data_IF_111445823278
#
_entry.id   IF_111445823278
#
_cell.length_a   1.000
_cell.length_b   1.000
_cell.length_c   1.000
_cell.angle_alpha   90.00
_cell.angle_beta   90.00
_cell.angle_gamma   90.00
#
_symmetry.space_group_name_H-M   'P 1'
#
loop_
_entity.id
_entity.type
_entity.pdbx_description
1 polymer ?
#
# COMPACT_ATOMS: atom_id res chain seq x y z
N UNK A 1 -4.98 -20.42 -0.22
CA UNK A 1 -6.36 -19.90 -0.95
C UNK A 1 -6.46 -18.28 -0.15
N UNK A 2 -6.38 -18.00 0.82
CA UNK A 2 -6.19 -16.63 1.34
C UNK A 2 -5.44 -15.56 0.91
N UNK A 3 -4.08 -16.46 1.01
CA UNK A 3 -2.93 -15.11 0.46
C UNK A 3 -3.22 -14.68 -0.63
N UNK A 4 -3.58 -15.98 -1.37
CA UNK A 4 -3.97 -15.01 -3.28
C UNK A 4 -4.98 -14.16 -3.31
N UNK A 5 -6.47 -14.14 -2.63
CA UNK A 5 -6.92 -13.49 -2.41
C UNK A 5 -6.84 -12.04 -2.12
N UNK A 6 -5.71 -11.86 -1.30
CA UNK A 6 -5.41 -10.67 -0.42
C UNK A 6 -4.49 -10.40 -1.51
N UNK A 7 -3.38 -10.63 -2.32
CA UNK A 7 -2.68 -10.20 -3.09
C UNK A 7 -3.34 -9.97 -4.33
N UNK A 8 -4.44 -10.81 -4.77
CA UNK A 8 -5.14 -9.98 -5.77
C UNK A 8 -5.46 -8.68 -5.41
N UNK A 9 -6.46 -8.80 -4.46
CA UNK A 9 -6.81 -7.44 -3.78
C UNK A 9 -5.95 -6.21 -3.61
N UNK A 10 -4.88 -6.69 -3.58
CA UNK A 10 -3.59 -5.37 -3.32
C UNK A 10 -3.51 -5.08 -4.68
N UNK A 11 -3.35 -5.76 -5.43
CA UNK A 11 -3.30 -5.23 -7.19
C UNK A 11 -4.44 -5.30 -7.82
N UNK A 12 -5.79 -5.45 -7.27
CA UNK A 12 -6.59 -4.62 -7.93
C UNK A 12 -6.64 -2.89 -7.05
N UNK A 13 -6.16 -2.77 -6.16
CA UNK A 13 -6.58 -1.97 -5.28
C UNK A 13 -5.41 -0.40 -5.99
N UNK A 14 -4.63 -1.12 -5.80
CA UNK A 14 -3.36 -0.07 -6.54
C UNK A 14 -3.24 -0.23 -8.18
N UNK A 15 -4.07 -1.24 -9.38
CA UNK A 15 -4.23 -0.23 -10.39
C UNK A 15 -5.28 0.69 -10.71
N UNK A 16 -6.16 0.48 -9.53
CA UNK A 16 -7.18 1.54 -9.43
C UNK A 16 -6.85 3.15 -8.79
N UNK A 17 -5.29 2.75 -7.70
CA UNK A 17 -5.07 3.96 -7.49
C UNK A 17 -4.13 4.83 -8.02
N UNK A 18 -3.27 4.06 -8.72
CA UNK A 18 -2.88 4.71 -10.43
C UNK A 18 -3.60 5.51 -11.74
N UNK A 19 -4.82 4.85 -11.02
CA UNK A 19 -5.43 5.31 -12.17
C UNK A 19 -6.37 6.83 -11.21
N UNK A 20 -6.74 6.91 -10.20
CA UNK A 20 -7.22 7.89 -9.60
C UNK A 20 -6.22 8.85 -9.41
N UNK A 21 -5.08 8.64 -9.29
CA UNK A 21 -3.75 9.62 -9.26
C UNK A 21 -3.69 10.01 -11.02
N UNK A 22 -3.24 9.16 -11.57
CA UNK A 22 -3.51 9.77 -13.39
C UNK A 22 -4.85 11.10 -13.51
N UNK A 23 -5.88 10.43 -13.24
CA UNK A 23 -6.99 11.49 -12.93
C UNK A 23 -7.21 12.64 -11.90
N UNK A 24 -6.37 12.76 -11.10
CA UNK A 24 -6.77 13.88 -10.07
C UNK A 24 -7.40 13.89 -9.18
N UNK A 25 -8.47 12.47 -8.77
CA UNK A 25 -9.37 12.28 -8.09
C UNK A 25 -9.21 12.22 -6.48
N UNK A 26 -8.73 12.86 -6.19
CA UNK A 26 -8.88 12.81 -4.44
C UNK A 26 -9.22 12.01 -3.63
N UNK A 27 -10.62 12.23 -3.61
CA UNK A 27 -11.20 11.40 -3.49
C UNK A 27 -11.11 10.27 -3.02
N UNK A 28 -10.98 9.27 -4.22
CA UNK A 28 -10.70 8.22 -4.74
C UNK A 28 -9.33 7.74 -4.19
N UNK A 29 -8.08 8.12 -4.82
CA UNK A 29 -6.86 8.30 -4.49
C UNK A 29 -6.79 8.02 -2.71
N UNK A 30 -7.33 8.51 -1.83
CA UNK A 30 -7.57 8.39 -0.59
C UNK A 30 -8.27 6.90 -0.46
N UNK A 31 -9.19 6.74 -1.11
CA UNK A 31 -9.73 5.25 -0.63
C UNK A 31 -9.43 4.47 -1.40
N UNK A 32 -8.43 4.31 -2.35
CA UNK A 32 -8.11 3.22 -2.97
C UNK A 32 -6.13 2.99 -2.15
N UNK A 33 -6.19 4.15 -2.13
CA UNK A 33 -5.04 3.90 -0.86
C UNK A 33 -4.89 2.88 0.45
N UNK A 34 -5.92 3.40 0.76
CA UNK A 34 -6.48 2.54 2.39
C UNK A 34 -6.72 1.45 1.57
N UNK A 35 -7.39 1.25 0.69
CA UNK A 35 -7.82 -0.51 0.54
C UNK A 35 -6.65 -0.96 0.45
N UNK A 36 -5.75 -0.29 -0.70
CA UNK A 36 -4.39 -1.38 -1.05
C UNK A 36 -3.65 -1.31 0.28
N UNK A 37 -3.19 -0.60 1.19
CA UNK A 37 -2.72 -0.84 2.27
C UNK A 37 -2.95 -2.08 3.14
N UNK A 38 -4.90 -2.14 3.30
CA UNK A 38 -5.48 -2.91 4.04
C UNK A 38 -4.94 -4.21 3.20
N UNK A 39 -5.10 -4.31 2.15
CA UNK A 39 -4.84 -5.70 1.58
C UNK A 39 -3.68 -6.02 1.13
N UNK A 40 -2.32 -5.49 1.48
CA UNK A 40 -1.41 -5.69 1.68
C UNK A 40 -0.99 -6.08 3.28
N UNK A 41 -1.59 -5.76 4.44
CA UNK A 41 -1.63 -5.67 5.44
C UNK A 41 -2.30 -7.45 5.76
N UNK A 42 -3.40 -7.22 4.76
CA UNK A 42 -4.12 -8.69 5.12
C UNK A 42 -3.06 -9.88 4.89
N UNK A 43 -2.06 -9.85 3.72
CA UNK A 43 -1.69 -10.46 2.97
C UNK A 43 -0.13 -10.83 3.79
N UNK A 44 0.10 -9.90 4.36
CA UNK A 44 1.58 -9.68 5.87
C UNK A 44 0.79 -10.60 6.73
N UNK A 45 -0.33 -10.75 6.91
CA UNK A 45 -0.42 -11.94 8.45
C UNK A 45 -0.44 -13.27 8.12
N UNK A 46 -0.67 -13.33 6.70
CA UNK A 46 -0.81 -14.86 6.03
C UNK A 46 0.60 -15.38 5.43
N UNK A 47 1.41 -14.35 5.80
CA UNK A 47 2.76 -14.81 5.25
C UNK A 47 3.73 -15.17 6.51
N UNK A 48 4.50 -16.52 6.43
CA UNK A 48 5.44 -16.72 7.36
C UNK A 48 6.71 -15.66 7.56
N UNK A 49 6.72 -15.20 8.20
CA UNK A 49 8.85 -13.90 8.04
C UNK A 49 9.64 -15.04 8.89
N UNK A 50 10.86 -14.95 7.66
CA UNK A 50 11.96 -15.70 8.54
C UNK A 50 12.35 -14.77 8.98
N UNK A 51 13.17 -15.11 10.67
CA UNK A 51 14.05 -14.37 11.64
C UNK A 51 14.69 -13.23 10.87
N UNK A 52 15.52 -13.56 9.95
CA UNK A 52 16.91 -13.41 9.19
C UNK A 52 16.06 -11.97 8.41
N UNK A 53 14.53 -12.05 7.92
CA UNK A 53 14.11 -10.85 7.32
C UNK A 53 13.40 -9.99 8.33
N UNK A 54 13.13 -10.32 9.77
CA UNK A 54 12.57 -9.68 10.50
C UNK A 54 12.80 -8.10 9.99
N UNK A 55 13.83 -7.47 9.92
CA UNK A 55 14.20 -6.31 10.08
C UNK A 55 14.01 -5.36 8.72
N UNK A 56 14.24 -6.07 7.56
CA UNK A 56 13.82 -5.62 6.32
C UNK A 56 11.66 -5.60 6.30
N UNK A 57 11.49 -6.40 6.43
CA UNK A 57 9.63 -6.41 6.83
C UNK A 57 9.67 -5.10 7.72
N UNK A 58 10.02 -5.12 8.97
CA UNK A 58 9.64 -4.46 9.73
C UNK A 58 9.80 -3.02 8.87
N UNK A 59 10.78 -2.71 7.70
CA UNK A 59 11.34 -1.31 7.93
C UNK A 59 9.80 -1.30 6.52
N UNK A 60 9.75 -2.18 5.56
CA UNK A 60 8.66 -2.05 4.47
C UNK A 60 6.99 -2.14 5.10
N UNK A 61 7.12 -2.53 6.16
CA UNK A 61 5.40 -2.15 6.73
C UNK A 61 5.37 -0.46 7.19
N UNK A 62 6.58 0.06 8.23
CA UNK A 62 6.85 0.93 8.70
C UNK A 62 6.63 1.98 7.33
N UNK A 63 7.11 1.54 6.57
CA UNK A 63 7.33 3.20 5.22
C UNK A 63 5.55 2.52 4.58
N UNK A 64 5.27 1.79 4.36
CA UNK A 64 3.41 2.06 4.05
C UNK A 64 2.86 2.80 4.72
N UNK A 65 2.86 2.28 6.44
CA UNK A 65 1.96 2.79 7.37
C UNK A 65 2.48 4.62 7.36
N UNK A 66 4.13 5.08 7.14
CA UNK A 66 4.31 6.31 6.77
C UNK A 66 3.70 7.01 5.74
N UNK A 67 3.41 6.55 4.45
CA UNK A 67 3.19 6.84 3.36
C UNK A 67 1.84 6.93 3.60
N UNK A 68 1.07 6.00 4.06
CA UNK A 68 -0.42 6.32 4.43
C UNK A 68 -0.99 7.34 5.37
N UNK A 69 0.08 7.59 6.67
CA UNK A 69 -0.54 8.91 7.83
C UNK A 69 0.08 10.18 6.60
N UNK A 70 1.15 10.33 5.90
CA UNK A 70 1.37 11.34 5.21
C UNK A 70 0.84 12.10 3.98
N UNK A 71 0.07 10.82 3.59
CA UNK A 71 -1.25 11.25 2.68
C UNK A 71 -2.50 11.51 3.03
N UNK A 72 -2.73 11.13 4.39
CA UNK A 72 -3.92 10.97 5.18
C UNK A 72 -4.05 12.54 5.66
N UNK A 73 -2.96 13.45 6.50
CA UNK A 73 -2.60 14.61 6.49
C UNK A 73 -2.90 15.43 5.82
N UNK A 74 -2.59 15.38 4.26
CA UNK A 74 -2.69 15.65 2.87
C UNK A 74 -4.01 16.02 2.47
N UNK A 75 -4.84 15.03 3.14
CA UNK A 75 -6.27 15.00 2.78
C UNK A 75 -6.88 16.23 3.72
N UNK A 76 -6.60 15.46 5.54
CA UNK A 76 -7.03 16.69 6.51
C UNK A 76 -6.57 18.32 6.36
N UNK A 77 -5.63 18.19 5.50
CA UNK A 77 -5.47 19.73 5.45
C UNK A 77 -6.13 20.23 3.71
N UNK A 78 -6.85 19.69 3.55
CA UNK A 78 -7.60 19.91 2.02
C UNK A 78 -6.04 20.15 0.73
N UNK A 79 -5.51 19.84 0.84
CA UNK A 79 -4.10 19.84 0.00
C UNK A 79 -4.45 18.86 -1.22
N UNK A 80 -4.88 19.40 -2.32
CA UNK A 80 -4.78 18.02 -3.57
C UNK A 80 -3.98 17.51 -3.98
N UNK A 81 -2.83 18.59 -4.44
CA UNK A 81 -1.91 18.33 -4.57
C UNK A 81 -0.77 17.43 -4.28
N UNK A 82 -0.97 17.33 -2.73
CA UNK A 82 -0.21 16.69 -1.88
C UNK A 82 -1.10 15.38 -1.58
N UNK A 83 -2.70 15.25 -1.84
CA UNK A 83 -3.12 13.95 -1.73
C UNK A 83 -2.75 13.40 -3.15
N UNK A 84 -2.41 14.10 -4.23
CA UNK A 84 -1.80 13.05 -5.90
C UNK A 84 -0.16 12.38 -5.51
N UNK A 85 0.61 13.65 -5.13
CA UNK A 85 1.98 13.27 -4.96
C UNK A 85 1.90 11.99 -3.56
N UNK A 86 1.08 11.85 -2.36
CA UNK A 86 1.50 11.33 -1.38
C UNK A 86 0.87 9.90 -1.93
N UNK A 87 -0.26 9.67 -2.94
CA UNK A 87 -0.92 8.91 -2.85
C UNK A 87 0.10 7.59 -3.62
N UNK A 88 0.90 8.59 -4.90
CA UNK A 88 1.92 7.92 -5.28
C UNK A 88 2.86 6.82 -4.62
N UNK A 89 3.09 8.03 -3.43
CA UNK A 89 4.03 7.21 -2.71
C UNK A 89 3.15 6.07 -1.78
N UNK A 90 2.45 5.78 -1.73
CA UNK A 90 1.75 4.70 -0.96
C UNK A 90 1.44 4.17 -2.16
N UNK A 91 1.22 4.15 -3.17
CA UNK A 91 1.18 2.95 -4.36
C UNK A 91 2.37 2.31 -4.59
N UNK A 92 2.97 2.84 -4.38
CA UNK A 92 5.04 2.18 -4.44
C UNK A 92 5.21 1.44 -3.49
N UNK A 93 5.06 2.60 -2.04
CA UNK A 93 5.17 1.07 -0.66
C UNK A 93 4.71 -0.12 -0.58
N UNK A 94 3.26 -0.03 -0.92
CA UNK A 94 2.36 -1.26 -1.50
C UNK A 94 2.54 -2.03 -2.27
N UNK A 95 3.61 -1.08 -3.29
CA UNK A 95 3.82 -2.45 -4.43
C UNK A 95 5.17 -3.47 -4.05
N UNK A 96 5.94 -2.55 -3.58
CA UNK A 96 7.55 -2.71 -3.10
C UNK A 96 7.20 -3.73 -2.20
N UNK A 97 6.45 -3.54 -0.96
CA UNK A 97 6.12 -4.50 0.37
C UNK A 97 5.53 -6.19 -0.67
N UNK A 98 4.16 -5.60 -1.26
CA UNK A 98 3.84 -6.58 -2.04
C UNK A 98 4.55 -7.50 -2.72
N UNK A 99 5.96 -7.21 -3.32
CA UNK A 99 6.76 -7.68 -4.17
C UNK A 99 7.46 -8.72 -2.87
N UNK A 100 8.30 -7.99 -2.00
CA UNK A 100 9.38 -8.16 -1.30
C UNK A 100 8.46 -9.56 -0.13
N UNK A 101 6.99 -9.75 -0.29
CA UNK A 101 5.99 -10.59 0.51
C UNK A 101 5.94 -11.93 -0.62
N UNK A 102 5.95 -11.56 -1.61
CA UNK A 102 6.22 -12.52 -2.92
C UNK A 102 7.27 -13.49 -2.42
N UNK A 103 8.75 -13.10 -2.28
CA UNK A 103 9.78 -13.40 -2.01
C UNK A 103 9.70 -14.43 -0.63
N UNK A 104 8.68 -14.30 0.19
CA UNK A 104 9.05 -15.85 0.86
C UNK A 104 7.95 -16.70 0.45
N UNK A 105 7.16 -17.18 -0.19
CA UNK A 105 6.86 -17.98 -0.81
C UNK A 105 7.17 -18.68 -1.59
N UNK A 106 8.58 -18.56 -1.88
CA UNK A 106 9.23 -19.75 -2.68
C UNK A 106 9.94 -20.90 -2.49
#
# INVERSE_FOLDING_TARGET
>A
MALLTAEFATEQALVSLRQAVRDGRTADIAQWAALATEAVMEAVRLVEVPAESAGAFTTSRDLVINALDVMAKAVEADDADGVVSRGELVGDAVANFAVFLKGFQS
#
